data_IF_877747845818
#
_entry.id   IF_877747845818
#
_cell.length_a   1.000
_cell.length_b   1.000
_cell.length_c   1.000
_cell.angle_alpha   90.00
_cell.angle_beta   90.00
_cell.angle_gamma   90.00
#
_symmetry.space_group_name_H-M   'P 1'
#
loop_
_entity.id
_entity.type
_entity.pdbx_description
1 polymer ?
#
# COMPACT_ATOMS: atom_id res chain seq x y z
N UNK A 1 8.12 14.78 -20.99
CA UNK A 1 7.52 14.08 -20.19
C UNK A 1 6.35 14.49 -19.55
N UNK A 2 5.76 13.60 -18.56
CA UNK A 2 4.47 13.26 -18.44
C UNK A 2 4.55 14.20 -16.84
N UNK A 3 3.07 14.47 -17.09
CA UNK A 3 2.58 15.78 -15.81
C UNK A 3 2.52 15.06 -14.45
N UNK A 4 2.55 15.76 -13.63
CA UNK A 4 2.04 15.09 -12.23
C UNK A 4 1.12 14.24 -11.79
N UNK A 5 -0.08 14.82 -12.37
CA UNK A 5 -1.14 14.47 -12.65
C UNK A 5 -1.33 13.27 -13.42
N UNK A 6 -0.28 13.02 -14.77
CA UNK A 6 -0.67 11.85 -15.52
C UNK A 6 0.34 10.77 -14.27
N UNK A 7 1.33 11.00 -13.73
CA UNK A 7 2.06 10.19 -12.43
C UNK A 7 1.14 9.76 -11.71
N UNK A 8 0.42 10.81 -11.11
CA UNK A 8 -0.51 10.10 -10.19
C UNK A 8 -1.56 9.24 -10.70
N UNK A 9 -2.04 9.88 -11.88
CA UNK A 9 -3.46 8.41 -12.86
C UNK A 9 -2.46 6.99 -12.60
N UNK A 10 -0.87 7.30 -13.34
CA UNK A 10 -0.30 5.86 -13.65
C UNK A 10 -0.08 4.89 -12.56
N UNK A 11 -0.05 5.64 -11.55
CA UNK A 11 0.35 4.97 -10.00
C UNK A 11 -1.33 4.75 -9.67
N UNK A 12 -2.29 5.42 -9.90
CA UNK A 12 -3.32 5.23 -9.49
C UNK A 12 -3.96 3.81 -10.13
N UNK A 13 -3.29 3.58 -11.45
CA UNK A 13 -3.48 2.34 -11.99
C UNK A 13 -3.33 0.85 -11.71
N UNK A 14 -1.86 1.26 -11.45
CA UNK A 14 -0.66 0.71 -10.15
C UNK A 14 -1.72 0.07 -8.92
N UNK A 15 -1.95 1.24 -8.37
CA UNK A 15 -2.67 0.67 -7.01
C UNK A 15 -4.06 -0.20 -7.05
N UNK A 16 -4.64 0.12 -8.12
CA UNK A 16 -5.82 -0.96 -8.48
C UNK A 16 -5.56 -2.18 -8.34
N UNK A 17 -4.73 -2.21 -9.21
CA UNK A 17 -4.21 -3.83 -9.84
C UNK A 17 -3.36 -4.08 -8.27
N UNK A 18 -2.95 -3.71 -7.56
CA UNK A 18 -2.18 -4.37 -6.34
C UNK A 18 -3.49 -4.63 -4.65
N UNK A 19 -4.01 -3.38 -4.69
CA UNK A 19 -4.76 -3.26 -3.60
C UNK A 19 -6.78 -3.56 -3.69
N UNK A 20 -6.86 -2.53 -5.79
CA UNK A 20 -7.98 -2.47 -5.58
C UNK A 20 -8.77 -0.95 -5.41
N UNK A 21 -7.60 -0.13 -4.29
CA UNK A 21 -7.87 1.26 -3.83
C UNK A 21 -7.21 1.91 -4.76
N UNK A 22 -7.59 3.10 -5.24
CA UNK A 22 -7.10 4.21 -6.00
C UNK A 22 -5.48 4.96 -5.47
N UNK A 23 -5.69 4.89 -4.09
CA UNK A 23 -4.63 5.66 -3.06
C UNK A 23 -3.75 4.65 -3.29
N UNK A 24 -4.07 3.23 -3.35
CA UNK A 24 -3.33 1.71 -2.27
C UNK A 24 -4.37 2.06 -0.78
N UNK A 25 -3.20 1.13 -0.11
CA UNK A 25 -3.53 1.02 1.41
C UNK A 25 -1.77 0.98 2.31
N UNK A 26 -1.92 2.13 2.67
CA UNK A 26 -0.78 2.58 3.52
C UNK A 26 -0.89 1.98 4.69
N UNK A 27 -1.81 1.09 5.49
CA UNK A 27 -2.07 0.65 6.42
C UNK A 27 -1.88 -0.72 6.25
N UNK A 28 -2.20 -1.85 5.24
CA UNK A 28 -2.25 -2.93 5.08
C UNK A 28 -0.32 -3.58 5.40
N UNK A 29 -0.81 -4.07 6.07
CA UNK A 29 0.30 -5.55 7.06
C UNK A 29 0.25 -6.79 6.78
N UNK A 30 0.37 -7.47 5.69
CA UNK A 30 0.44 -9.02 5.36
C UNK A 30 1.37 -9.72 5.38
N UNK A 31 1.38 -10.86 6.12
CA UNK A 31 2.05 -12.12 5.65
C UNK A 31 0.99 -13.18 4.66
N UNK A 32 1.85 -13.78 3.87
CA UNK A 32 1.15 -14.80 2.88
C UNK A 32 2.10 -16.16 3.58
N UNK A 33 1.56 -17.05 3.72
CA UNK A 33 1.71 -18.46 3.92
C UNK A 33 2.80 -18.88 2.38
N UNK A 34 4.01 -19.31 2.83
CA UNK A 34 5.05 -19.72 2.15
C UNK A 34 5.18 -18.87 0.74
N UNK A 35 5.08 -17.65 0.88
CA UNK A 35 5.68 -16.41 0.22
C UNK A 35 7.12 -16.00 1.03
N UNK A 36 8.22 -16.06 0.23
CA UNK A 36 9.92 -15.57 0.76
C UNK A 36 10.01 -14.16 1.12
N UNK A 37 8.96 -13.52 0.71
CA UNK A 37 9.34 -11.81 1.31
C UNK A 37 8.89 -11.78 2.64
N UNK A 38 7.92 -12.93 3.51
CA UNK A 38 7.95 -12.35 4.83
C UNK A 38 6.68 -11.10 5.18
N UNK A 39 6.93 -11.06 6.31
CA UNK A 39 6.19 -9.81 6.99
C UNK A 39 6.09 -8.18 5.64
N UNK A 40 5.20 -8.07 5.13
CA UNK A 40 5.17 -7.41 4.04
C UNK A 40 4.06 -6.02 4.37
N UNK A 41 4.42 -4.88 4.49
CA UNK A 41 3.61 -3.39 4.94
C UNK A 41 3.57 -2.37 4.02
N UNK A 42 2.47 -1.70 3.54
CA UNK A 42 2.78 -0.06 3.42
C UNK A 42 1.80 -0.51 1.56
N UNK A 43 1.43 0.78 0.88
CA UNK A 43 0.67 1.06 -0.10
C UNK A 43 0.90 0.11 -1.23
N UNK A 44 1.83 0.02 -1.68
CA UNK A 44 2.43 -0.49 -3.01
C UNK A 44 3.12 -2.18 -2.51
N UNK A 45 3.42 -2.36 -0.93
CA UNK A 45 3.95 -3.93 -0.53
C UNK A 45 5.44 -4.07 -0.38
N UNK A 46 6.10 -3.03 0.63
CA UNK A 46 7.26 -3.69 0.89
C UNK A 46 7.42 -4.93 1.61
N UNK A 47 9.05 -5.93 1.51
CA UNK A 47 8.96 -6.78 1.84
C UNK A 47 10.19 -6.88 3.24
N UNK A 48 10.01 -7.88 4.31
CA UNK A 48 11.09 -7.92 5.55
C UNK A 48 12.46 -8.38 4.70
N UNK A 49 12.45 -9.06 4.20
CA UNK A 49 13.78 -10.13 3.52
C UNK A 49 13.98 -9.31 2.35
N UNK A 50 13.56 -8.44 1.87
CA UNK A 50 14.54 -7.35 0.42
C UNK A 50 15.07 -6.56 1.40
N UNK A 51 15.09 -6.38 2.64
CA UNK A 51 15.49 -5.36 3.54
C UNK A 51 14.77 -3.90 3.25
N UNK A 52 13.95 -3.76 2.11
CA UNK A 52 13.20 -2.45 2.13
C UNK A 52 12.59 -1.95 2.92
N UNK A 53 11.83 -2.78 3.44
CA UNK A 53 10.95 -2.59 4.84
C UNK A 53 11.72 -1.79 5.93
N UNK A 54 12.97 -2.32 6.29
CA UNK A 54 14.22 -1.55 7.13
C UNK A 54 14.14 0.01 6.48
N UNK A 55 15.06 0.17 5.21
CA UNK A 55 14.91 0.97 4.61
C UNK A 55 13.38 2.08 4.85
N UNK A 56 12.30 1.83 4.64
CA UNK A 56 11.30 2.38 4.61
C UNK A 56 10.83 3.34 6.72
N UNK A 57 11.32 2.55 6.95
CA UNK A 57 11.15 2.67 8.38
C UNK A 57 12.32 3.76 9.14
N UNK A 58 13.23 3.35 8.80
CA UNK A 58 14.28 4.00 8.65
C UNK A 58 14.26 5.50 8.38
N UNK A 59 13.65 5.48 7.16
CA UNK A 59 13.32 7.03 6.68
C UNK A 59 12.22 7.38 7.06
N UNK A 60 11.23 7.00 7.68
CA UNK A 60 10.28 7.56 8.94
C UNK A 60 10.86 8.29 10.19
N UNK A 61 11.36 6.83 10.81
CA UNK A 61 12.15 7.29 12.06
C UNK A 61 13.06 8.79 11.79
N UNK A 62 13.62 8.83 10.60
CA UNK A 62 14.51 10.02 10.67
C UNK A 62 14.45 11.56 10.32
N UNK A 63 12.90 11.27 9.83
CA UNK A 63 11.63 12.44 10.43
C UNK A 63 11.63 13.00 11.54
N UNK A 64 11.86 14.23 11.58
CA UNK A 64 11.57 14.86 13.44
C UNK A 64 10.26 14.90 13.41
N UNK A 65 9.51 15.07 12.79
CA UNK A 65 7.84 14.93 12.74
C UNK A 65 7.21 13.51 12.80
N UNK A 66 7.84 12.58 12.66
CA UNK A 66 6.91 11.16 12.89
C UNK A 66 6.60 10.92 14.08
N UNK A 67 5.66 10.82 14.49
CA UNK A 67 4.54 10.03 15.50
C UNK A 67 4.96 9.18 16.44
N UNK A 68 5.63 8.22 15.28
CA UNK A 68 5.72 6.55 15.76
C UNK A 68 7.30 6.74 16.42
N UNK A 69 8.10 7.16 15.27
CA UNK A 69 9.88 7.10 15.69
C UNK A 69 10.31 6.61 17.17
N UNK A 70 9.75 6.93 18.08
CA UNK A 70 10.24 6.42 19.48
C UNK A 70 9.56 4.92 19.86
N UNK A 71 8.41 4.52 19.51
CA UNK A 71 7.85 3.22 19.47
C UNK A 71 8.28 2.23 18.42
N UNK A 72 9.08 2.90 17.19
CA UNK A 72 9.55 1.54 15.93
C UNK A 72 10.99 1.76 16.50
N UNK A 73 12.11 2.89 17.07
CA UNK A 73 12.88 2.62 17.51
C UNK A 73 13.43 1.01 18.00
N UNK A 74 13.05 0.51 18.74
CA UNK A 74 13.44 -0.70 19.02
C UNK A 74 13.07 -2.16 18.20
N UNK A 75 12.75 -1.56 17.34
CA UNK A 75 12.64 -2.64 16.00
C UNK A 75 13.12 -2.34 15.07
N UNK A 76 14.25 -1.50 14.84
CA UNK A 76 15.05 -0.67 13.49
C UNK A 76 15.94 -2.09 13.28
N UNK A 77 16.61 -2.12 14.33
CA UNK A 77 17.92 -3.44 13.90
C UNK A 77 17.23 -5.06 13.87
N UNK A 78 16.58 -5.14 14.40
CA UNK A 78 15.58 -6.81 13.97
C UNK A 78 15.19 -6.63 12.46
N UNK A 79 14.64 -5.19 11.81
CA UNK A 79 14.30 -4.96 10.55
C UNK A 79 15.06 -5.04 9.45
N UNK A 80 16.28 -4.39 9.97
CA UNK A 80 17.47 -4.30 9.08
C UNK A 80 18.66 -5.61 9.22
N UNK A 81 18.47 -6.39 10.33
CA UNK A 81 19.00 -7.48 10.14
C UNK A 81 18.14 -8.83 9.36
N UNK A 82 16.95 -8.75 9.05
CA UNK A 82 15.52 -9.06 8.30
C UNK A 82 14.98 -10.41 9.39
N UNK A 83 14.87 -9.94 10.32
CA UNK A 83 14.91 -10.67 11.76
C UNK A 83 13.48 -11.40 11.23
N UNK A 84 13.19 -12.97 11.25
CA UNK A 84 11.84 -13.69 11.01
C UNK A 84 11.01 -13.94 11.87
N UNK A 85 11.30 -13.62 13.32
CA UNK A 85 10.59 -13.54 14.74
C UNK A 85 10.08 -12.02 14.53
N UNK A 86 9.78 -11.08 13.76
CA UNK A 86 8.53 -10.02 13.17
C UNK A 86 7.76 -10.38 12.62
N UNK A 87 7.62 -12.02 12.06
CA UNK A 87 6.37 -12.69 11.43
C UNK A 87 4.83 -12.49 12.37
N UNK A 88 5.62 -12.78 13.43
CA UNK A 88 5.13 -13.06 14.84
C UNK A 88 4.55 -12.20 15.90
N UNK A 89 5.73 -10.96 15.65
CA UNK A 89 5.35 -9.55 16.45
C UNK A 89 3.97 -9.19 16.46
N UNK A 90 2.92 -9.40 16.73
CA UNK A 90 1.43 -8.62 16.32
C UNK A 90 1.86 -7.25 17.38
N UNK A 91 2.44 -6.77 18.26
CA UNK A 91 2.77 -5.21 18.25
C UNK A 91 3.17 -4.44 17.12
N UNK A 92 4.26 -5.12 16.73
CA UNK A 92 4.69 -4.48 15.63
C UNK A 92 3.45 -4.40 14.59
N UNK A 93 2.95 -5.10 14.33
CA UNK A 93 1.81 -4.82 13.25
C UNK A 93 0.81 -4.15 13.41
N UNK A 94 0.81 -4.03 14.44
CA UNK A 94 -0.41 -2.67 14.85
C UNK A 94 0.39 -1.33 14.80
N UNK A 95 1.61 -1.64 15.21
CA UNK A 95 1.88 -0.30 14.81
C UNK A 95 2.60 0.42 13.58
N UNK A 96 3.19 -0.74 12.83
CA UNK A 96 3.05 -0.39 11.51
C UNK A 96 2.01 0.42 10.92
N UNK A 97 0.46 -0.63 10.71
CA UNK A 97 -0.99 -0.18 10.40
C UNK A 97 -1.14 1.19 11.03
N UNK A 98 -0.33 1.95 12.33
CA UNK A 98 -0.99 3.36 13.01
C UNK A 98 -0.16 3.92 12.54
N UNK A 99 1.13 3.61 11.95
CA UNK A 99 1.80 4.55 11.33
C UNK A 99 1.15 5.29 9.93
N UNK A 100 0.02 4.29 9.58
CA UNK A 100 -0.28 4.99 8.70
C UNK A 100 -1.51 6.03 8.77
N UNK A 101 -2.04 6.34 9.83
CA UNK A 101 -2.42 7.70 10.33
C UNK A 101 -1.53 8.87 10.80
N UNK A 102 -0.01 8.89 10.45
CA UNK A 102 0.59 9.99 10.35
C UNK A 102 1.33 10.18 8.97
N UNK A 103 0.86 11.96 8.31
CA UNK A 103 1.18 11.63 7.38
C UNK A 103 2.18 11.83 6.70
N UNK A 104 3.37 12.17 7.51
CA UNK A 104 5.06 11.24 7.24
C UNK A 104 4.72 10.74 6.74
N UNK A 105 4.26 9.06 7.47
CA UNK A 105 4.69 7.68 7.29
C UNK A 105 3.88 7.87 5.70
N UNK A 106 3.47 8.24 5.80
CA UNK A 106 2.44 8.32 3.80
C UNK A 106 3.37 9.54 3.25
N UNK A 107 3.73 10.26 3.37
CA UNK A 107 4.51 10.84 2.46
C UNK A 107 6.31 10.41 2.60
N UNK A 108 6.37 9.31 3.23
CA UNK A 108 7.40 8.48 3.43
C UNK A 108 7.55 7.33 2.27
N UNK A 109 6.31 6.62 2.19
CA UNK A 109 5.91 5.65 1.74
C UNK A 109 5.88 5.85 0.37
N UNK A 110 5.46 7.22 -0.33
CA UNK A 110 5.15 7.63 -2.13
C UNK A 110 6.65 8.02 -1.80
N UNK A 111 7.84 8.66 -1.21
CA UNK A 111 8.97 9.20 -1.56
C UNK A 111 9.92 7.52 -1.77
N UNK A 112 9.53 6.59 -0.99
CA UNK A 112 10.28 5.38 -0.92
C UNK A 112 9.66 4.27 -2.51
N UNK A 113 8.39 4.16 -2.32
CA UNK A 113 8.34 3.83 -4.17
C UNK A 113 8.12 4.19 -4.78
N UNK A 114 8.60 5.50 -5.12
CA UNK A 114 8.92 6.70 -5.96
C UNK A 114 10.31 6.34 -6.48
N UNK A 115 11.09 6.36 -5.72
CA UNK A 115 12.30 5.99 -5.61
C UNK A 115 12.91 4.52 -6.03
N UNK A 116 12.41 3.85 -5.59
CA UNK A 116 12.80 2.31 -5.24
C UNK A 116 11.87 1.93 -6.65
N UNK A 117 10.67 1.85 -7.44
CA UNK A 117 10.28 2.03 -8.49
C UNK A 117 9.63 2.45 -9.40
N UNK A 118 9.65 3.88 -9.25
CA UNK A 118 8.61 4.77 -9.88
C UNK A 118 10.32 5.28 -11.11
N UNK A 119 11.14 6.31 -10.32
CA UNK A 119 12.06 6.36 -11.07
C UNK A 119 12.86 5.78 -11.71
N UNK A 120 12.93 4.15 -11.30
CA UNK A 120 13.91 2.88 -12.65
C UNK A 120 12.73 2.99 -13.31
N UNK A 121 11.64 3.09 -13.23
CA UNK A 121 10.85 2.90 -14.74
C UNK A 121 10.97 3.55 -15.30
N UNK A 122 11.04 4.84 -14.88
CA UNK A 122 10.93 6.13 -15.95
C UNK A 122 12.03 6.26 -16.50
N UNK A 123 13.40 6.02 -16.09
CA UNK A 123 14.51 5.44 -16.71
C UNK A 123 14.52 4.95 -17.93
N UNK A 124 13.88 3.84 -17.71
CA UNK A 124 13.73 2.41 -18.62
C UNK A 124 12.58 2.79 -19.65
N UNK A 125 11.59 3.72 -19.15
CA UNK A 125 10.98 4.07 -20.48
C UNK A 125 11.45 5.01 -21.13
N UNK A 126 12.24 6.01 -21.06
CA UNK A 126 12.89 7.01 -21.69
C UNK A 126 14.18 6.61 -22.35
N UNK A 127 14.78 5.43 -21.65
CA UNK A 127 16.13 4.90 -22.42
C UNK A 127 15.55 4.18 -23.81
N UNK A 128 13.93 3.86 -24.25
CA UNK A 128 13.31 3.08 -25.17
C UNK A 128 12.17 4.55 -26.00
N UNK A 129 12.59 5.97 -25.81
CA UNK A 129 11.86 6.84 -25.97
C UNK A 129 10.45 6.55 -25.75
N UNK A 130 9.71 5.88 -24.91
CA UNK A 130 8.52 6.32 -24.30
C UNK A 130 8.19 7.58 -23.64
N UNK A 131 7.07 7.68 -23.90
CA UNK A 131 7.02 9.47 -23.59
C UNK A 131 5.36 9.38 -23.76
N UNK A 132 4.18 8.64 -24.15
CA UNK A 132 2.67 8.34 -23.57
C UNK A 132 2.60 7.98 -22.47
N UNK A 133 1.93 8.89 -21.14
CA UNK A 133 1.29 8.63 -20.17
C UNK A 133 0.74 7.23 -20.12
N UNK A 134 -0.15 6.85 -20.83
CA UNK A 134 -0.32 5.06 -21.06
C UNK A 134 1.08 4.36 -21.39
N UNK A 135 2.04 4.94 -22.13
CA UNK A 135 2.98 3.76 -22.09
C UNK A 135 4.20 3.68 -20.86
N UNK A 136 4.07 5.08 -19.99
CA UNK A 136 4.68 5.04 -18.63
C UNK A 136 4.17 3.98 -18.00
N UNK A 137 2.75 4.14 -17.70
CA UNK A 137 1.85 3.13 -16.71
C UNK A 137 2.11 1.53 -17.04
N UNK A 138 2.35 1.37 -18.47
CA UNK A 138 2.75 0.23 -18.76
C UNK A 138 4.20 -0.75 -18.27
N UNK A 139 5.27 0.67 -18.31
CA UNK A 139 6.28 -0.12 -17.87
C UNK A 139 7.07 0.05 -16.18
N UNK A 140 5.61 1.32 -15.40
CA UNK A 140 5.34 1.45 -14.43
C UNK A 140 4.92 -0.02 -13.56
N UNK A 141 3.55 -0.37 -14.25
CA UNK A 141 3.15 -1.83 -13.78
C UNK A 141 4.26 -3.27 -14.02
N UNK A 142 5.20 -3.26 -15.11
CA UNK A 142 6.11 -3.93 -15.19
C UNK A 142 6.82 -4.29 -14.19
N UNK A 143 7.53 -2.61 -14.08
CA UNK A 143 8.94 -2.82 -13.12
C UNK A 143 7.93 -3.46 -11.16
N UNK A 144 7.22 -3.05 -10.99
CA UNK A 144 6.54 -3.29 -9.81
C UNK A 144 6.17 -4.91 -9.82
N UNK A 145 5.18 -5.36 -10.69
CA UNK A 145 4.59 -6.58 -10.96
C UNK A 145 5.75 -7.93 -11.14
N UNK A 146 7.10 -6.60 -11.71
CA UNK A 146 8.45 -7.85 -12.50
C UNK A 146 8.59 -8.13 -13.80
N UNK A 147 9.75 -8.78 -14.48
CA UNK A 147 9.87 -9.12 -15.40
C UNK A 147 9.87 -8.23 -16.72
N UNK A 148 9.76 -7.20 -16.52
CA UNK A 148 10.16 -6.01 -17.15
C UNK A 148 11.26 -5.98 -18.61
N UNK A 149 12.54 -6.47 -18.08
CA UNK A 149 13.14 -6.74 -18.83
C UNK A 149 13.41 -7.71 -19.92
N UNK A 150 13.28 -8.92 -19.72
CA UNK A 150 12.68 -9.92 -20.05
C UNK A 150 11.41 -9.85 -20.73
N UNK A 151 10.34 -9.63 -20.48
CA UNK A 151 9.42 -9.06 -21.73
C UNK A 151 9.21 -8.03 -22.51
N UNK A 152 10.28 -6.93 -22.40
CA UNK A 152 10.65 -5.81 -22.99
C UNK A 152 11.55 -6.74 -24.39
N UNK A 153 12.43 -7.74 -24.04
CA UNK A 153 13.43 -7.97 -24.91
C UNK A 153 12.46 -9.03 -26.28
N UNK A 154 11.62 -9.49 -25.20
CA UNK A 154 10.81 -10.83 -25.71
C UNK A 154 9.77 -9.86 -27.40
N UNK A 155 9.17 -8.97 -26.41
CA UNK A 155 8.23 -7.95 -27.64
C UNK A 155 9.16 -7.61 -28.79
N UNK A 156 10.83 -6.33 -28.46
CA UNK A 156 11.24 -6.49 -29.55
C UNK A 156 11.34 -7.68 -30.55
N UNK A 157 12.07 -8.77 -29.78
CA UNK A 157 12.35 -10.03 -30.70
C UNK A 157 10.89 -10.27 -31.91
N UNK A 158 9.93 -10.65 -31.21
CA UNK A 158 8.73 -10.70 -31.94
C UNK A 158 7.94 -9.29 -32.52
N UNK A 159 7.91 -8.63 -32.44
CA UNK A 159 7.39 -7.38 -32.92
C UNK A 159 7.98 -6.63 -33.63
N UNK A 160 9.36 -6.62 -33.35
CA UNK A 160 10.26 -5.77 -33.59
C UNK A 160 10.09 -4.36 -32.52
N UNK A 161 11.28 -3.49 -32.71
CA UNK A 161 11.96 -2.15 -31.87
C UNK A 161 10.63 -1.12 -32.18
N UNK A 162 10.99 -0.05 -31.14
CA UNK A 162 10.12 0.92 -30.82
C UNK A 162 10.16 1.84 -31.89
N UNK A 163 10.97 1.77 -32.64
CA UNK A 163 11.56 2.74 -33.56
C UNK A 163 11.33 2.78 -35.08
N UNK A 164 10.71 1.29 -35.46
CA UNK A 164 9.97 0.71 -36.71
C UNK A 164 8.87 0.74 -36.31
N UNK A 165 8.36 0.14 -34.93
CA UNK A 165 7.14 0.28 -35.06
C UNK A 165 6.43 1.90 -34.48
N UNK A 166 6.98 2.53 -33.91
CA UNK A 166 6.66 3.38 -33.13
C UNK A 166 5.94 3.68 -31.77
N UNK A 167 5.67 3.98 -30.87
CA UNK A 167 4.99 3.62 -29.35
C UNK A 167 4.14 3.08 -29.19
N UNK A 168 2.93 3.26 -29.45
CA UNK A 168 1.35 3.34 -29.28
C UNK A 168 1.48 1.24 -29.70
N UNK A 169 2.20 1.20 -30.85
CA UNK A 169 2.15 -0.45 -31.55
C UNK A 169 3.04 -0.76 -31.30
N UNK A 170 4.43 -0.28 -30.12
CA UNK A 170 5.38 -1.74 -29.42
C UNK A 170 4.58 -1.45 -28.44
N UNK A 171 4.03 -0.48 -27.34
CA UNK A 171 3.07 -0.88 -26.22
C UNK A 171 1.77 -1.52 -26.35
N UNK A 172 1.72 -1.79 -27.51
CA UNK A 172 0.32 -2.74 -27.16
C UNK A 172 0.43 -4.34 -27.81
N UNK A 173 1.23 -4.42 -28.86
CA UNK A 173 2.55 -5.74 -28.90
C UNK A 173 3.09 -6.13 -27.34
N UNK A 174 3.48 -5.32 -26.47
CA UNK A 174 4.26 -5.33 -25.41
C UNK A 174 3.32 -6.02 -24.12
N UNK A 175 1.72 -5.44 -24.13
CA UNK A 175 0.48 -5.64 -23.67
C UNK A 175 0.33 -6.50 -24.14
N UNK A 176 0.62 -7.30 -25.46
CA UNK A 176 -0.34 -8.72 -25.74
C UNK A 176 1.02 -10.02 -25.63
N UNK A 177 1.68 -9.21 -25.31
CA UNK A 177 3.22 -10.14 -25.39
C UNK A 177 3.26 -10.60 -23.54
N UNK A 178 3.28 -10.09 -22.81
CA UNK A 178 2.91 -9.80 -21.38
C UNK A 178 1.51 -10.44 -20.86
N UNK A 179 0.55 -10.18 -22.08
CA UNK A 179 -0.55 -10.94 -21.57
C UNK A 179 -0.78 -12.50 -22.03
N UNK A 180 -0.42 -13.14 -22.89
CA UNK A 180 0.22 -14.22 -22.93
C UNK A 180 0.99 -14.84 -22.28
N UNK A 181 1.94 -14.29 -22.18
CA UNK A 181 2.83 -14.54 -21.05
C UNK A 181 2.26 -15.01 -19.88
N UNK A 182 1.83 -14.40 -19.25
CA UNK A 182 1.09 -14.31 -17.82
C UNK A 182 -0.05 -15.69 -17.75
N UNK A 183 -0.75 -15.66 -18.80
CA UNK A 183 -1.84 -16.37 -19.09
C UNK A 183 -1.45 -18.03 -18.83
N UNK A 184 -0.05 -18.60 -20.04
CA UNK A 184 0.44 -19.48 -20.11
C UNK A 184 2.15 -19.49 -19.05
N UNK A 185 2.00 -18.82 -17.92
CA UNK A 185 3.09 -19.32 -17.32
C UNK A 185 3.03 -20.56 -15.94
N UNK A 186 4.16 -21.03 -16.51
CA UNK A 186 4.78 -22.39 -15.64
C UNK A 186 4.20 -22.25 -13.87
N UNK A 187 4.70 -20.65 -12.82
CA UNK A 187 4.05 -20.26 -11.75
C UNK A 187 2.40 -20.08 -12.16
N UNK A 188 1.58 -20.82 -11.46
CA UNK A 188 0.24 -20.76 -11.51
C UNK A 188 -0.27 -19.20 -10.48
N UNK A 189 0.18 -19.08 -10.04
CA UNK A 189 0.16 -17.75 -8.91
C UNK A 189 0.27 -16.57 -10.15
N UNK A 190 0.87 -16.50 -11.02
CA UNK A 190 0.90 -15.65 -12.14
C UNK A 190 -0.41 -15.34 -12.90
N UNK A 191 -1.06 -16.61 -13.50
CA UNK A 191 -2.09 -16.49 -14.31
C UNK A 191 -2.75 -15.46 -13.97
N UNK A 192 -3.32 -15.81 -12.97
CA UNK A 192 -4.97 -15.20 -12.52
C UNK A 192 -4.42 -13.85 -12.92
N UNK A 193 -3.57 -12.52 -12.50
CA UNK A 193 -2.99 -11.63 -13.01
C UNK A 193 -3.02 -10.98 -14.44
N UNK A 194 -3.32 -11.67 -15.33
CA UNK A 194 -3.49 -11.24 -16.73
C UNK A 194 -4.73 -10.23 -16.62
N UNK A 195 -5.70 -10.11 -15.53
CA UNK A 195 -6.59 -8.84 -15.56
C UNK A 195 -5.63 -7.32 -15.87
N UNK A 196 -4.39 -7.28 -15.25
CA UNK A 196 -3.52 -6.31 -15.47
C UNK A 196 -3.54 -5.85 -17.12
N UNK A 197 -3.14 -6.79 -17.74
CA UNK A 197 -3.11 -6.77 -19.08
C UNK A 197 -4.05 -6.74 -19.96
N UNK A 198 -5.39 -6.62 -19.37
CA UNK A 198 -6.77 -6.70 -19.77
C UNK A 198 -7.27 -5.26 -19.95
N UNK A 199 -6.47 -4.96 -18.67
CA UNK A 199 -7.55 -3.28 -17.88
C UNK A 199 -6.55 -2.70 -18.74
N UNK A 200 -5.11 -2.89 -19.14
CA UNK A 200 -3.88 -1.77 -19.82
C UNK A 200 -4.70 -1.71 -21.59
N UNK A 201 -4.97 -2.87 -21.70
CA UNK A 201 -5.47 -3.02 -23.53
C UNK A 201 -6.87 -2.71 -23.67
N UNK A 202 -7.64 -2.13 -22.56
CA UNK A 202 -8.68 -1.68 -22.41
C UNK A 202 -8.91 -0.01 -22.59
N UNK A 203 -7.43 0.62 -22.35
CA UNK A 203 -7.62 1.48 -22.50
C UNK A 203 -7.04 2.01 -23.21
N UNK A 204 -5.80 1.02 -24.29
CA UNK A 204 -5.15 1.04 -25.49
C UNK A 204 -6.22 1.33 -26.56
N UNK A 205 -7.03 0.36 -26.45
CA UNK A 205 -8.65 0.71 -27.19
C UNK A 205 -9.58 1.34 -27.39
N UNK A 206 -9.61 2.12 -25.89
CA UNK A 206 -10.55 3.60 -25.70
C UNK A 206 -9.48 4.64 -26.08
N UNK A 207 -8.21 4.63 -26.55
CA UNK A 207 -7.42 5.56 -27.28
C UNK A 207 -7.03 6.37 -25.88
N UNK A 208 -7.13 5.71 -24.81
CA UNK A 208 -6.83 7.00 -23.41
C UNK A 208 -5.18 6.94 -23.45
N UNK A 209 -4.42 7.02 -24.22
CA UNK A 209 -3.09 7.45 -24.54
C UNK A 209 -1.94 8.65 -23.51
N UNK A 210 -3.31 9.58 -23.50
CA UNK A 210 -2.94 10.46 -22.10
C UNK A 210 -3.29 10.25 -20.70
N UNK A 211 -3.97 9.47 -20.24
CA UNK A 211 -4.50 9.32 -19.25
C UNK A 211 -5.34 10.69 -18.27
N UNK A 212 -6.36 11.06 -19.77
CA UNK A 212 -7.40 12.23 -19.17
C UNK A 212 -7.97 11.66 -17.89
N UNK A 213 -8.62 12.71 -17.14
CA UNK A 213 -9.67 12.34 -15.74
C UNK A 213 -11.10 13.26 -16.10
N UNK A 214 -12.04 12.40 -15.74
CA UNK A 214 -11.87 10.94 -15.34
C UNK A 214 -11.28 9.57 -15.80
N UNK A 215 -11.22 8.88 -15.35
CA UNK A 215 -10.94 7.50 -16.04
C UNK A 215 -11.43 6.06 -15.25
N UNK A 216 -11.97 5.45 -15.37
CA UNK A 216 -12.66 4.07 -15.04
C UNK A 216 -11.83 2.81 -15.33
N UNK A 217 -10.95 2.20 -14.08
CA UNK A 217 -9.84 1.29 -14.35
C UNK A 217 -10.47 0.29 -13.47
N UNK A 218 -10.86 -0.67 -13.96
CA UNK A 218 -11.26 -1.89 -12.90
C UNK A 218 -12.59 -2.15 -12.41
N UNK A 219 -13.58 -1.00 -13.21
CA UNK A 219 -14.75 -0.58 -11.82
C UNK A 219 -14.78 0.46 -10.96
N UNK A 220 -13.33 1.20 -10.58
CA UNK A 220 -13.09 2.33 -9.64
C UNK A 220 -12.84 3.33 -10.56
N UNK A 221 -13.39 4.33 -10.29
CA UNK A 221 -12.68 5.92 -10.76
C UNK A 221 -11.65 6.47 -10.66
N UNK A 222 -10.76 6.95 -11.14
CA UNK A 222 -9.88 7.71 -10.96
C UNK A 222 -9.90 8.90 -11.48
N UNK A 223 -10.16 9.72 -10.70
CA UNK A 223 -10.28 11.42 -11.03
C UNK A 223 -9.48 12.20 -10.03
N UNK A 224 -9.37 13.35 -10.39
CA UNK A 224 -9.00 14.53 -9.32
C UNK A 224 -9.24 13.82 -7.68
N UNK A 225 -10.52 14.05 -7.27
CA UNK A 225 -10.84 14.00 -6.16
C UNK A 225 -10.64 12.32 -5.85
N UNK A 226 -10.85 11.46 -6.52
CA UNK A 226 -10.39 10.03 -5.56
C UNK A 226 -9.25 9.68 -5.45
N UNK A 227 -8.06 10.58 -6.53
CA UNK A 227 -6.55 10.48 -6.09
C UNK A 227 -6.47 11.72 -4.98
N UNK A 228 -7.11 12.17 -4.56
CA UNK A 228 -6.86 13.30 -3.27
C UNK A 228 -7.81 13.07 -1.92
N UNK A 229 -8.32 12.07 -1.89
CA UNK A 229 -9.36 11.42 -1.28
C UNK A 229 -7.95 10.79 -0.32
N UNK A 230 -8.73 10.81 1.17
CA UNK A 230 -7.55 9.92 2.43
C UNK A 230 -8.22 8.66 1.89
N UNK A 231 -6.28 8.07 1.83
CA UNK A 231 -6.57 6.72 1.72
C UNK A 231 -7.13 5.32 2.23
N UNK A 232 -7.61 4.53 1.66
CA UNK A 232 -8.37 3.29 2.50
C UNK A 232 -7.13 3.01 3.83
N UNK A 233 -8.23 2.92 4.84
CA UNK A 233 -7.24 2.41 6.13
C UNK A 233 -6.28 3.79 6.49
N UNK A 234 -6.44 4.94 6.29
CA UNK A 234 -6.15 6.14 6.86
C UNK A 234 -6.93 6.87 7.62
N UNK A 235 -6.44 7.35 8.94
CA UNK A 235 -7.64 8.25 9.74
C UNK A 235 -6.62 9.13 9.85
N UNK A 236 -7.25 10.65 9.97
CA UNK A 236 -6.63 11.80 9.85
C UNK A 236 -6.90 12.46 11.34
N UNK A 237 -7.90 11.73 11.99
CA UNK A 237 -8.83 11.89 12.82
C UNK A 237 -10.21 11.14 13.00
N UNK A 238 -10.86 11.46 14.80
CA UNK A 238 -10.62 12.35 15.60
C UNK A 238 -9.39 11.95 16.61
N UNK A 239 -9.17 13.21 17.27
CA UNK A 239 -8.13 13.12 18.27
C UNK A 239 -8.13 12.48 19.20
N UNK A 240 -7.13 10.94 19.42
CA UNK A 240 -7.09 10.68 20.87
C UNK A 240 -7.91 11.27 22.14
N UNK A 241 -9.02 10.76 22.60
CA UNK A 241 -9.17 11.60 23.90
C UNK A 241 -10.37 12.50 23.54
N UNK A 242 -10.50 12.81 22.28
CA UNK A 242 -11.62 13.83 22.07
C UNK A 242 -13.08 13.46 22.67
N UNK A 243 -13.37 11.87 22.27
CA UNK A 243 -14.63 11.57 22.60
C UNK A 243 -14.60 10.31 23.35
N UNK A 244 -15.79 9.73 23.91
CA UNK A 244 -15.79 7.82 24.50
C UNK A 244 -16.11 7.21 23.22
N UNK A 245 -15.12 5.75 23.30
CA UNK A 245 -15.59 5.13 22.28
C UNK A 245 -16.20 3.81 23.03
N UNK A 246 -17.37 3.71 21.95
CA UNK A 246 -18.10 2.47 22.95
C UNK A 246 -18.81 1.73 20.89
N UNK A 247 -18.99 0.57 21.28
CA UNK A 247 -20.14 0.09 20.35
C UNK A 247 -21.33 0.53 20.04
N UNK A 248 -21.53 1.29 18.59
CA UNK A 248 -22.51 1.70 17.96
C UNK A 248 -23.09 1.16 16.62
N UNK A 249 -23.87 1.61 15.96
CA UNK A 249 -24.68 1.42 14.51
C UNK A 249 -24.71 2.60 13.96
N UNK A 250 -23.85 3.09 12.98
CA UNK A 250 -22.95 2.32 12.50
C UNK A 250 -21.90 2.38 14.05
N UNK A 251 -20.69 1.60 13.28
CA UNK A 251 -19.52 1.07 14.39
C UNK A 251 -18.66 2.52 14.03
N UNK A 252 -18.27 2.70 14.84
CA UNK A 252 -17.29 4.05 15.26
C UNK A 252 -15.90 3.67 14.82
N UNK A 253 -15.57 4.49 14.15
CA UNK A 253 -14.07 4.62 13.33
C UNK A 253 -13.17 5.52 13.82
N UNK A 254 -11.82 5.94 13.53
CA UNK A 254 -11.05 6.71 13.52
C UNK A 254 -9.97 6.54 14.00
N UNK A 255 -8.96 7.41 14.02
CA UNK A 255 -7.41 7.58 14.90
C UNK A 255 -7.34 7.11 15.93
N UNK A 256 -8.96 7.83 16.52
CA UNK A 256 -8.77 7.40 18.10
C UNK A 256 -9.03 6.17 18.51
N UNK A 257 -9.64 5.15 18.09
CA UNK A 257 -9.99 3.89 18.15
C UNK A 257 -8.56 3.05 17.79
N UNK A 258 -8.12 3.80 16.36
CA UNK A 258 -7.03 2.83 16.49
C UNK A 258 -6.07 2.81 17.39
N UNK A 259 -5.63 4.11 17.75
CA UNK A 259 -4.53 4.18 19.18
C UNK A 259 -4.67 3.28 20.34
N UNK A 260 -5.81 3.32 20.49
CA UNK A 260 -6.87 2.64 21.98
C UNK A 260 -6.31 0.89 21.98
N UNK A 261 -6.76 0.69 20.18
CA UNK A 261 -6.59 -0.83 19.72
C UNK A 261 -5.04 -1.23 20.28
N UNK A 262 -3.94 -0.04 19.13
CA UNK A 262 -3.02 -0.22 19.38
C UNK A 262 -2.32 -0.48 21.14
N UNK A 263 -2.49 0.50 21.54
CA UNK A 263 -1.86 0.07 23.22
C UNK A 263 -2.97 -0.87 23.94
N UNK A 264 -3.75 -1.37 23.91
CA UNK A 264 -4.42 -2.69 24.47
C UNK A 264 -3.48 -3.75 23.88
N UNK A 265 -3.17 -4.07 22.34
CA UNK A 265 -2.36 -5.19 21.83
C UNK A 265 -1.24 -5.18 22.45
N UNK A 266 -0.82 -4.73 23.40
CA UNK A 266 0.44 -4.83 24.11
C UNK A 266 0.58 -5.82 25.05
N UNK A 267 -0.66 -6.51 25.35
CA UNK A 267 -1.00 -6.86 26.47
C UNK A 267 -2.10 -8.13 25.72
N UNK A 268 -2.36 -7.79 24.78
CA UNK A 268 -4.06 -8.57 24.26
C UNK A 268 -3.56 -8.51 22.40
N UNK A 269 -2.88 -9.43 22.01
CA UNK A 269 -2.02 -9.83 20.84
C UNK A 269 -2.93 -10.00 19.97
N UNK A 270 -4.37 -10.55 20.31
CA UNK A 270 -5.21 -10.91 19.11
C UNK A 270 -6.16 -9.46 18.76
N UNK A 271 -6.03 -8.42 19.58
CA UNK A 271 -6.38 -7.40 19.10
C UNK A 271 -5.73 -6.78 17.80
N UNK A 272 -6.51 -6.41 17.09
CA UNK A 272 -5.78 -5.72 15.52
C UNK A 272 -6.51 -4.09 15.62
N UNK A 273 -5.58 -3.75 14.99
CA UNK A 273 -5.74 -1.94 15.51
C UNK A 273 -5.72 -1.77 13.68
N UNK A 274 -7.35 -2.02 13.72
CA UNK A 274 -7.64 -1.96 12.61
C UNK A 274 -8.42 -0.37 11.98
N UNK A 275 -8.69 0.37 13.47
CA UNK A 275 -9.47 1.74 13.44
C UNK A 275 -10.85 1.42 13.53
N UNK A 276 -11.06 0.41 13.78
CA UNK A 276 -13.30 0.12 13.86
C UNK A 276 -13.35 -0.32 15.16
N UNK A 277 -14.11 0.15 15.65
CA UNK A 277 -14.65 -0.15 17.14
C UNK A 277 -15.60 -1.05 17.10
N UNK A 278 -15.21 -2.52 16.99
CA UNK A 278 -16.40 -3.93 16.96
C UNK A 278 -16.30 -4.48 18.21
N UNK A 279 -16.73 -5.59 18.31
CA UNK A 279 -16.74 -6.13 19.26
C UNK A 279 -15.51 -6.87 20.03
N UNK A 280 -14.71 -6.95 19.62
CA UNK A 280 -13.43 -7.38 19.84
C UNK A 280 -12.63 -6.41 20.60
N UNK A 281 -13.38 -4.94 20.28
CA UNK A 281 -12.15 -3.80 20.66
C UNK A 281 -13.01 -3.91 22.21
N UNK A 282 -14.25 -3.89 22.22
CA UNK A 282 -15.32 -3.92 23.41
C UNK A 282 -14.82 -5.18 24.29
N UNK A 283 -14.89 -6.24 24.02
CA UNK A 283 -14.49 -6.73 24.49
C UNK A 283 -13.16 -6.70 25.40
N UNK A 284 -11.61 -6.37 24.38
CA UNK A 284 -10.73 -6.02 24.82
C UNK A 284 -10.35 -4.80 25.84
N UNK A 285 -11.30 -4.02 25.95
CA UNK A 285 -11.79 -2.75 26.75
C UNK A 285 -12.45 -3.41 28.29
N UNK A 286 -13.22 -4.18 27.85
CA UNK A 286 -13.71 -4.99 29.41
C UNK A 286 -12.47 -5.82 30.13
N UNK A 287 -11.54 -6.37 29.47
CA UNK A 287 -10.45 -7.14 29.98
C UNK A 287 -9.45 -6.60 30.56
N UNK A 288 -9.28 -5.24 29.96
CA UNK A 288 -8.22 -4.33 30.55
C UNK A 288 -9.38 -3.27 31.69
N UNK A 289 -10.55 -3.78 31.86
CA UNK A 289 -10.81 -2.50 32.84
C UNK A 289 -10.74 -3.53 34.23
N UNK A 290 -11.32 -4.85 34.02
CA UNK A 290 -11.11 -5.85 34.89
C UNK A 290 -9.58 -5.90 35.67
N UNK A 291 -8.98 -6.21 34.41
CA UNK A 291 -7.67 -5.93 35.19
C UNK A 291 -7.44 -5.38 35.55
N UNK A 292 -7.83 -3.76 35.98
CA UNK A 292 -7.14 -2.72 36.44
C UNK A 292 -8.30 -2.09 37.42
N UNK A 293 -9.19 -3.54 37.99
CA UNK A 293 -10.60 -2.76 38.81
C UNK A 293 -11.36 -2.06 38.64
N UNK A 294 -11.30 -2.04 37.47
CA UNK A 294 -12.44 -0.41 36.84
C UNK A 294 -13.72 -1.33 36.67
N UNK A 295 -14.89 -0.39 36.42
CA UNK A 295 -16.06 -1.31 35.75
C UNK A 295 -15.93 -1.78 34.32
N UNK A 296 -15.96 -2.84 34.68
CA UNK A 296 -16.24 -3.33 33.04
C UNK A 296 -17.27 -3.33 31.94
N UNK A 297 -17.13 -2.42 31.70
CA UNK A 297 -18.14 -1.69 30.56
C UNK A 297 -17.99 -1.68 28.94
N UNK A 298 -16.61 -2.20 28.83
CA UNK A 298 -16.37 -1.74 27.27
C UNK A 298 -16.64 -0.79 27.02
N UNK A 299 -16.63 0.45 27.19
CA UNK A 299 -16.77 1.69 27.02
C UNK A 299 -15.40 2.35 27.68
N UNK A 300 -14.60 3.11 26.68
CA UNK A 300 -13.48 3.89 26.45
C UNK A 300 -14.28 5.34 27.02
N UNK A 301 -13.98 5.95 28.01
CA UNK A 301 -14.26 7.29 27.87
C UNK A 301 -13.19 8.08 28.07
N UNK A 302 -12.99 9.36 27.89
CA UNK A 302 -11.66 10.47 27.71
C UNK A 302 -10.27 9.99 29.11
N UNK A 303 -11.18 9.43 30.00
CA UNK A 303 -10.33 9.68 31.28
C UNK A 303 -9.43 8.20 30.58
N UNK A 304 -10.11 7.00 30.81
CA UNK A 304 -9.21 5.68 30.49
C UNK A 304 -9.11 6.18 29.38
N UNK A 305 -9.27 6.89 27.78
CA UNK A 305 -7.72 7.06 27.08
C UNK A 305 -7.22 7.69 27.13
N UNK A 306 -7.14 8.31 27.75
CA UNK A 306 -6.01 9.23 28.46
C UNK A 306 -4.71 8.35 29.32
N UNK A 307 -5.46 7.15 30.20
CA UNK A 307 -4.26 6.17 30.96
C UNK A 307 -4.13 5.33 29.56
N UNK A 308 -4.82 5.29 28.95
CA UNK A 308 -4.19 3.63 27.82
C UNK A 308 -3.19 4.61 26.59
N UNK A 309 -3.52 5.49 26.29
CA UNK A 309 -2.42 6.18 25.11
C UNK A 309 -1.49 6.77 25.56
N UNK A 310 -1.07 7.15 27.05
CA UNK A 310 0.01 7.37 27.53
C UNK A 310 0.97 6.78 27.40
#
# INVERSE_FOLDING_TARGET
MITATQKCAAEAIVNLFETGSVRGDYSNVTLAAGDTGHLTFGRSQTTLSSGNLATLVQRYCANAAARFSAALNPYIQPLVNCDLGLDDDKYLHNLLRATADDPVMRDTQDQFFDDVYWAPAQRAATKLGITLPLGMAVVYDSTVHGSWPRLRDSTTQQAGDIQALGEKAWISAYVDTRRAWLANNANASLRPTVYRMDALKRLIELGQWGLELPLVVRGSEISVATMNATPTGCFDGPVSGSRSLSLATPLVRGMDVRLVQLNLSRDQPDIKADGIFGRGTADGIKAYQARNQLPATGVADTTLIAKLVT
#
